data_IF_330081060232
#
_entry.id   IF_330081060232
#
_cell.length_a   1.000
_cell.length_b   1.000
_cell.length_c   1.000
_cell.angle_alpha   90.00
_cell.angle_beta   90.00
_cell.angle_gamma   90.00
#
_symmetry.space_group_name_H-M   'P 1'
#
loop_
_entity.id
_entity.type
_entity.pdbx_description
1 polymer ?
#
# COMPACT_ATOMS: atom_id res chain seq x y z
N UNK A 1 19.22 -6.76 -6.83
CA UNK A 1 17.66 -6.32 -7.15
C UNK A 1 17.63 -5.69 -5.86
N UNK A 2 16.76 -4.90 -6.12
CA UNK A 2 16.49 -4.01 -5.39
C UNK A 2 14.77 -4.67 -4.66
N UNK A 3 14.89 -4.42 -3.31
CA UNK A 3 13.92 -4.96 -2.85
C UNK A 3 12.47 -3.70 -2.71
N UNK A 4 11.36 -3.75 -3.64
CA UNK A 4 10.47 -2.95 -3.57
C UNK A 4 9.40 -2.65 -2.64
N UNK A 5 9.48 -3.22 -1.25
CA UNK A 5 9.24 -3.66 0.15
C UNK A 5 9.52 -2.19 1.09
N UNK A 6 8.44 -1.97 1.61
CA UNK A 6 8.93 -1.25 3.07
C UNK A 6 8.50 -2.13 4.32
N UNK A 7 9.57 -2.11 5.09
CA UNK A 7 9.17 -2.47 6.24
C UNK A 7 7.88 -2.50 6.87
N UNK A 8 7.36 -2.87 7.94
CA UNK A 8 6.85 -2.50 8.96
C UNK A 8 7.37 -1.91 10.41
N UNK A 9 8.83 -1.98 10.45
CA UNK A 9 9.18 -0.59 11.32
C UNK A 9 9.48 0.26 10.63
N UNK A 10 9.63 0.65 9.61
CA UNK A 10 9.96 1.56 8.85
C UNK A 10 8.77 3.01 9.09
N UNK A 11 7.85 2.15 8.47
CA UNK A 11 6.62 2.21 8.19
C UNK A 11 6.25 3.30 9.79
N UNK A 12 6.06 2.41 10.68
CA UNK A 12 5.27 2.65 11.96
C UNK A 12 5.98 4.07 12.51
N UNK A 13 7.90 4.04 12.17
CA UNK A 13 8.90 5.21 12.63
C UNK A 13 8.60 6.45 11.88
N UNK A 14 7.92 6.19 10.24
CA UNK A 14 7.53 7.92 10.12
C UNK A 14 6.36 7.85 8.79
N UNK A 15 5.26 7.18 9.83
CA UNK A 15 3.49 7.17 9.20
C UNK A 15 3.58 8.23 7.76
N UNK A 16 4.07 9.67 8.15
CA UNK A 16 3.28 10.71 7.30
C UNK A 16 4.09 11.05 6.38
N UNK A 17 5.06 9.80 6.12
CA UNK A 17 6.13 10.17 4.69
C UNK A 17 5.17 9.41 3.96
N UNK A 18 3.97 8.51 4.23
CA UNK A 18 3.60 6.83 3.20
C UNK A 18 2.39 7.80 3.31
N UNK A 19 2.23 7.45 1.94
CA UNK A 19 0.31 7.45 1.36
C UNK A 19 -0.15 6.00 1.33
N UNK A 20 -0.77 5.84 1.90
CA UNK A 20 -1.21 3.84 2.10
C UNK A 20 -2.47 3.05 1.32
N UNK A 21 -2.32 2.73 0.27
CA UNK A 21 -3.51 2.31 -0.63
C UNK A 21 -3.49 1.09 -0.53
N UNK A 22 -4.78 0.50 -0.14
CA UNK A 22 -5.22 -0.73 0.53
C UNK A 22 -5.77 -0.95 -0.90
N UNK A 23 -5.56 -2.04 -1.68
CA UNK A 23 -6.16 -2.74 -2.98
C UNK A 23 -6.51 -4.16 -2.60
N UNK A 24 -6.94 -3.85 -1.40
CA UNK A 24 -7.83 -5.52 -1.47
C UNK A 24 -9.36 -4.79 -1.88
N UNK A 25 -9.97 -6.01 -1.82
CA UNK A 25 -11.62 -5.63 -2.13
C UNK A 25 -12.66 -4.97 -1.08
N UNK A 26 -13.27 -3.58 -1.34
CA UNK A 26 -14.33 -2.80 -0.34
C UNK A 26 -14.65 -3.96 1.07
N UNK A 27 -15.20 -5.29 1.11
CA UNK A 27 -15.34 -5.74 1.64
C UNK A 27 -14.56 -6.03 2.79
N UNK A 28 -13.40 -6.58 2.73
CA UNK A 28 -12.25 -6.32 3.10
C UNK A 28 -11.70 -5.43 4.27
N UNK A 29 -11.84 -4.59 3.44
CA UNK A 29 -11.17 -3.07 3.28
C UNK A 29 -12.52 -2.79 4.85
N UNK A 30 -13.59 -2.60 4.59
CA UNK A 30 -14.11 -2.43 5.83
C UNK A 30 -14.27 -3.01 6.72
N UNK A 31 -14.44 -4.09 7.00
CA UNK A 31 -14.05 -5.30 7.74
C UNK A 31 -12.51 -4.58 8.86
N UNK A 32 -11.70 -4.10 8.41
CA UNK A 32 -10.96 -3.39 9.12
C UNK A 32 -9.55 -3.18 8.25
N UNK A 33 -9.45 -1.91 8.44
CA UNK A 33 -7.92 -1.31 7.79
C UNK A 33 -6.70 -0.88 8.62
N UNK A 34 -5.91 -0.85 7.70
CA UNK A 34 -4.70 0.29 8.96
C UNK A 34 -5.25 1.69 8.81
N UNK A 35 -5.48 1.99 10.00
CA UNK A 35 -5.87 3.47 10.16
C UNK A 35 -5.00 4.62 9.12
N UNK A 36 -5.91 5.48 8.13
CA UNK A 36 -5.34 6.53 7.45
C UNK A 36 -5.04 5.61 5.92
N UNK A 37 -5.40 4.66 5.69
CA UNK A 37 -5.18 4.34 4.10
C UNK A 37 -6.55 4.16 3.65
N UNK A 38 -6.43 4.72 2.17
CA UNK A 38 -7.74 4.52 1.02
C UNK A 38 -7.46 3.61 0.09
N UNK A 39 -9.31 2.70 0.11
CA UNK A 39 -9.57 1.78 -0.53
C UNK A 39 -9.27 1.81 -2.23
N UNK A 40 -8.38 1.19 -2.77
CA UNK A 40 -8.46 1.38 -4.10
C UNK A 40 -8.39 -0.24 -4.39
N UNK A 41 -9.28 -0.74 -4.79
CA UNK A 41 -9.25 -2.11 -4.76
C UNK A 41 -8.29 -2.32 -6.37
N UNK A 42 -7.32 -3.50 -6.27
CA UNK A 42 -6.74 -3.75 -7.81
C UNK A 42 -7.39 -3.91 -8.82
N UNK A 43 -8.78 -3.86 -8.84
CA UNK A 43 -9.54 -4.07 -9.84
C UNK A 43 -9.79 -3.10 -10.79
N UNK A 44 -9.72 -1.59 -9.98
CA UNK A 44 -9.62 -0.27 -10.26
C UNK A 44 -8.69 0.42 -10.47
N UNK A 45 -7.83 -0.17 -9.95
CA UNK A 45 -6.83 0.66 -9.58
C UNK A 45 -5.75 1.57 -11.28
N UNK A 46 -5.75 0.69 -12.33
CA UNK A 46 -5.63 1.93 -13.37
C UNK A 46 -6.56 2.84 -14.04
N UNK A 47 -7.37 2.90 -13.30
CA UNK A 47 -8.48 3.48 -13.70
C UNK A 47 -8.88 5.01 -13.09
N UNK A 48 -8.27 4.17 -11.52
CA UNK A 48 -8.49 5.40 -10.12
C UNK A 48 -7.06 5.78 -9.78
N UNK A 49 -5.97 6.27 -10.45
CA UNK A 49 -4.68 6.53 -9.78
C UNK A 49 -5.10 7.72 -9.02
N UNK A 50 -4.60 7.55 -7.50
CA UNK A 50 -4.05 7.69 -6.33
C UNK A 50 -3.98 9.06 -6.52
N UNK A 51 -4.47 10.03 -5.74
CA UNK A 51 -3.70 11.25 -5.32
C UNK A 51 -2.93 11.10 -4.15
N UNK A 52 -1.78 11.33 -4.32
CA UNK A 52 0.11 11.39 -3.88
C UNK A 52 0.44 12.33 -3.82
N UNK A 53 0.65 13.17 -2.31
CA UNK A 53 1.49 14.48 -2.30
C UNK A 53 2.78 13.69 -2.46
N UNK A 54 3.32 15.24 -3.53
CA UNK A 54 4.59 15.38 -4.03
C UNK A 54 5.79 14.83 -2.70
N UNK A 55 5.64 14.65 -1.72
CA UNK A 55 6.69 14.77 -0.59
C UNK A 55 6.39 13.67 0.11
N UNK A 56 5.78 12.45 -0.46
CA UNK A 56 4.95 11.23 0.09
C UNK A 56 5.04 9.97 -0.83
N UNK A 57 5.58 8.81 -0.27
CA UNK A 57 5.33 7.54 -1.32
C UNK A 57 4.25 6.72 -1.11
N UNK A 58 4.03 6.49 -2.17
CA UNK A 58 2.27 5.66 -2.39
C UNK A 58 3.15 3.95 -2.11
N UNK A 59 2.51 3.72 -0.94
CA UNK A 59 2.33 2.53 -0.55
C UNK A 59 1.39 1.49 -0.80
N UNK A 60 1.57 0.66 -1.26
CA UNK A 60 0.32 -0.48 -1.23
C UNK A 60 -0.38 -1.76 -0.33
N UNK A 61 -0.97 -1.69 -0.09
CA UNK A 61 -1.03 -2.86 1.27
C UNK A 61 -2.25 -3.89 0.84
N UNK A 62 -1.56 -4.95 1.21
CA UNK A 62 -2.77 -5.90 0.66
C UNK A 62 -2.90 -6.55 2.39
N UNK A 63 -3.82 -8.22 2.32
CA UNK A 63 -3.78 -8.86 3.55
C UNK A 63 -2.75 -9.04 4.48
N UNK A 64 -1.87 -10.04 3.90
CA UNK A 64 -0.56 -10.22 3.93
C UNK A 64 0.74 -9.99 3.57
N UNK A 65 0.82 -8.71 2.71
CA UNK A 65 1.89 -8.37 2.05
C UNK A 65 2.90 -9.60 0.29
N UNK A 66 2.76 -8.62 -0.29
CA UNK A 66 3.32 -9.39 -1.29
C UNK A 66 1.93 -9.56 -2.48
N UNK A 67 2.23 -10.35 -3.48
CA UNK A 67 1.14 -10.73 -3.91
C UNK A 67 0.33 -9.80 -4.41
N UNK A 68 -1.40 -9.23 -4.33
CA UNK A 68 -1.74 -8.56 -4.82
C UNK A 68 -0.95 -6.86 -4.64
N UNK A 69 -0.44 -6.47 -3.57
CA UNK A 69 0.07 -5.26 -3.04
C UNK A 69 1.65 -5.26 -4.09
N UNK A 70 1.87 -6.44 -4.20
CA UNK A 70 3.34 -6.31 -4.86
C UNK A 70 3.26 -5.70 -6.26
N UNK A 71 2.01 -6.55 -7.34
CA UNK A 71 1.41 -6.74 -8.34
C UNK A 71 1.01 -5.48 -8.24
N UNK A 72 0.07 -4.24 -7.83
CA UNK A 72 -0.51 -3.23 -7.44
C UNK A 72 0.34 -2.22 -7.41
N UNK A 73 1.90 -2.18 -6.59
CA UNK A 73 3.03 -1.33 -6.55
C UNK A 73 3.86 -1.30 -7.81
N UNK A 74 4.23 -2.24 -8.47
CA UNK A 74 3.98 -2.28 -9.76
C UNK A 74 3.65 -1.96 -11.01
N UNK A 75 1.99 -1.68 -10.61
CA UNK A 75 1.43 -1.20 -11.80
C UNK A 75 1.61 0.78 -11.66
N UNK A 76 1.18 0.68 -10.56
CA UNK A 76 1.62 2.18 -9.95
C UNK A 76 2.97 2.87 -10.84
N UNK A 77 4.34 1.99 -10.49
CA UNK A 77 4.82 2.53 -11.07
C UNK A 77 5.20 2.78 -12.91
N UNK A 78 4.76 1.58 -13.39
CA UNK A 78 4.22 2.07 -14.73
C UNK A 78 3.36 3.37 -14.93
N UNK A 79 3.05 3.61 -14.06
CA UNK A 79 1.44 4.93 -14.49
C UNK A 79 1.55 6.03 -13.55
N UNK A 80 3.71 5.74 -13.64
CA UNK A 80 4.26 7.40 -13.21
C UNK A 80 4.52 7.45 -11.97
N UNK A 81 3.89 7.09 -10.93
CA UNK A 81 4.41 6.70 -9.71
C UNK A 81 5.85 6.27 -9.03
N UNK A 82 6.78 7.02 -9.87
CA UNK A 82 8.12 5.79 -9.67
C UNK A 82 8.44 5.10 -8.31
N UNK A 83 8.01 5.89 -7.14
CA UNK A 83 8.56 5.38 -6.39
C UNK A 83 7.81 4.22 -5.33
N UNK A 84 6.56 3.63 -6.22
CA UNK A 84 5.58 3.18 -5.18
C UNK A 84 6.10 1.50 -4.93
N UNK A 85 5.74 1.53 -3.58
CA UNK A 85 6.66 -0.10 -2.70
C UNK A 85 5.31 -0.64 -2.18
N UNK A 86 5.52 -1.91 -1.53
CA UNK A 86 4.17 -2.70 -1.21
C UNK A 86 5.01 -2.50 0.68
N UNK A 87 3.78 -2.87 1.29
CA UNK A 87 4.09 -2.92 2.84
C UNK A 87 4.34 -4.17 3.13
N UNK A 88 4.87 -4.67 3.96
CA UNK A 88 5.75 -5.56 4.12
C UNK A 88 4.47 -5.95 5.41
N UNK A 89 4.24 -7.31 5.35
CA UNK A 89 3.32 -7.92 6.30
C UNK A 89 2.09 -7.34 5.73
N UNK A 90 1.29 -6.48 5.44
CA UNK A 90 -0.10 -5.89 4.79
C UNK A 90 -0.77 -5.29 6.04
N UNK A 91 -2.08 -5.41 5.96
CA UNK A 91 -3.00 -5.36 7.58
C UNK A 91 -2.97 -6.46 8.60
N UNK A 92 -2.85 -7.58 7.77
CA UNK A 92 -2.57 -8.20 8.88
C UNK A 92 -1.68 -8.22 9.85
N UNK A 93 -0.21 -8.15 8.64
CA UNK A 93 0.97 -7.97 9.70
C UNK A 93 1.00 -6.77 10.98
N UNK A 94 0.30 -5.59 10.37
CA UNK A 94 0.47 -4.15 11.21
C UNK A 94 -0.47 -4.19 12.10
N UNK A 95 -1.59 -5.22 12.37
CA UNK A 95 -2.65 -5.48 13.22
C UNK A 95 -1.69 -6.45 14.30
N UNK A 96 -1.47 -7.35 13.95
CA UNK A 96 -0.60 -8.32 14.21
C UNK A 96 1.41 -7.88 15.48
N UNK A 97 1.47 -6.53 14.69
CA UNK A 97 2.55 -6.09 15.33
C UNK A 97 2.06 -5.00 16.57
N UNK A 98 1.49 -4.98 17.00
CA UNK A 98 1.18 -4.09 17.65
C UNK A 98 1.14 -4.21 18.71
#
# INVERSE_FOLDING_TARGET
MTDLMLSLTDFKANPERYTLIDVRDEAEFFERHIPGATNIPLSRLRSSVPDVPADCVPVTVCGKGGGRSAEAAAALRTMGLASAIWLEGGTNGWFASR
#
